data_IF_375443762733
#
_entry.id   IF_375443762733
#
_cell.length_a   1.000
_cell.length_b   1.000
_cell.length_c   1.000
_cell.angle_alpha   90.00
_cell.angle_beta   90.00
_cell.angle_gamma   90.00
#
_symmetry.space_group_name_H-M   'P 1'
#
loop_
_entity.id
_entity.type
_entity.pdbx_description
1 polymer ?
#
# COMPACT_ATOMS: atom_id res chain seq x y z
N UNK A 1 7.19 -6.84 9.67
CA UNK A 1 7.75 -7.82 8.89
C UNK A 1 7.17 -9.09 8.78
N UNK A 2 7.34 -9.49 10.07
CA UNK A 2 6.83 -10.96 10.85
C UNK A 2 4.85 -11.49 10.35
N UNK A 3 4.42 -10.42 10.50
CA UNK A 3 2.82 -10.79 10.15
C UNK A 3 2.80 -11.17 8.87
N UNK A 4 3.22 -9.55 7.88
CA UNK A 4 3.13 -9.84 6.70
C UNK A 4 3.68 -10.80 6.19
N UNK A 5 4.30 -11.78 6.68
CA UNK A 5 5.27 -13.31 6.01
C UNK A 5 4.18 -13.97 6.29
N UNK A 6 3.93 -14.15 7.35
CA UNK A 6 2.63 -15.15 7.84
C UNK A 6 1.60 -15.06 7.10
N UNK A 7 1.23 -13.76 6.79
CA UNK A 7 -0.16 -13.78 5.98
C UNK A 7 0.27 -14.08 4.19
N UNK A 8 1.44 -14.50 4.33
CA UNK A 8 1.71 -14.79 2.76
C UNK A 8 1.73 -13.59 1.89
N UNK A 9 2.18 -12.08 2.48
CA UNK A 9 2.51 -11.15 1.86
C UNK A 9 3.88 -10.61 1.94
N UNK A 10 4.22 -10.25 0.69
CA UNK A 10 5.74 -10.56 0.46
C UNK A 10 5.93 -9.04 -0.22
N UNK A 11 6.86 -8.54 0.28
CA UNK A 11 7.51 -7.07 0.34
C UNK A 11 8.59 -6.57 0.58
N UNK A 12 9.16 -6.02 -0.79
CA UNK A 12 10.70 -5.26 -0.49
C UNK A 12 10.35 -3.70 -1.12
N UNK A 13 11.45 -3.19 -1.23
CA UNK A 13 11.56 -1.76 -1.73
C UNK A 13 11.64 -1.72 -3.67
N UNK A 14 10.63 -2.56 -3.90
CA UNK A 14 10.61 -2.59 -5.80
C UNK A 14 9.21 -3.27 -5.93
N UNK A 15 8.96 -4.46 -4.82
CA UNK A 15 7.65 -5.37 -5.19
C UNK A 15 6.72 -5.53 -3.85
N UNK A 16 5.75 -5.41 -4.39
CA UNK A 16 4.46 -5.80 -3.23
C UNK A 16 3.55 -7.05 -3.85
N UNK A 17 3.49 -8.66 -3.42
CA UNK A 17 3.31 -9.59 -3.68
C UNK A 17 1.97 -9.83 -2.49
N UNK A 18 0.93 -10.42 -3.16
CA UNK A 18 -0.18 -11.04 -2.26
C UNK A 18 -0.25 -12.69 -2.45
N UNK A 19 -1.08 -13.29 -2.02
CA UNK A 19 -0.66 -14.60 -1.41
C UNK A 19 -1.72 -15.26 -2.81
N UNK A 20 -2.52 -14.10 -2.67
CA UNK A 20 -3.65 -14.69 -3.92
C UNK A 20 -3.29 -14.22 -5.76
N UNK A 21 -1.78 -14.14 -5.54
CA UNK A 21 -1.14 -13.78 -6.86
C UNK A 21 -0.54 -12.21 -7.84
N UNK A 22 -1.34 -11.43 -6.97
CA UNK A 22 -1.57 -9.90 -7.80
C UNK A 22 -0.11 -9.54 -6.99
N UNK A 23 0.53 -9.06 -8.24
CA UNK A 23 2.04 -8.30 -8.11
C UNK A 23 1.85 -7.01 -8.20
N UNK A 24 2.98 -5.78 -7.30
CA UNK A 24 3.10 -4.92 -8.08
C UNK A 24 4.38 -3.86 -7.85
N UNK A 25 4.64 -3.32 -9.10
CA UNK A 25 6.02 -2.95 -9.17
C UNK A 25 6.31 -1.52 -8.81
N UNK A 26 7.24 -1.00 -8.08
CA UNK A 26 7.49 0.36 -8.16
C UNK A 26 8.25 1.02 -8.78
N UNK A 27 8.30 2.05 -9.00
CA UNK A 27 9.38 2.60 -10.01
C UNK A 27 10.32 3.95 -9.10
N UNK A 28 11.39 3.74 -8.26
CA UNK A 28 12.17 4.32 -7.83
C UNK A 28 11.65 6.51 -7.97
N UNK A 29 11.24 7.04 -7.21
CA UNK A 29 10.82 8.54 -6.74
C UNK A 29 10.05 8.82 -7.63
N UNK A 30 9.01 7.78 -8.27
CA UNK A 30 7.40 8.18 -9.09
C UNK A 30 6.05 7.49 -8.96
N UNK A 31 7.16 5.63 -8.32
CA UNK A 31 5.80 5.12 -8.42
C UNK A 31 6.18 4.22 -6.89
N UNK A 32 5.13 4.09 -5.91
CA UNK A 32 5.09 3.05 -5.09
C UNK A 32 3.57 2.54 -4.53
N UNK A 33 3.84 1.59 -3.50
CA UNK A 33 2.45 1.29 -3.61
C UNK A 33 2.55 0.86 -1.95
N UNK A 34 1.35 0.75 -1.78
CA UNK A 34 0.81 1.03 -0.43
C UNK A 34 -0.16 0.13 0.51
N UNK A 35 0.18 -1.01 1.45
CA UNK A 35 -0.63 -1.66 1.67
C UNK A 35 -1.31 -1.78 3.24
N UNK A 36 -2.50 -1.66 3.60
CA UNK A 36 -2.89 -2.01 4.83
C UNK A 36 -4.01 -2.93 4.79
N UNK A 37 -3.96 -3.91 6.00
CA UNK A 37 -4.80 -5.27 6.28
C UNK A 37 -4.61 -5.53 7.50
N UNK A 38 -5.69 -6.00 7.69
CA UNK A 38 -6.12 -6.91 9.37
C UNK A 38 -5.59 -8.12 9.24
N UNK A 39 -4.64 -8.17 10.29
CA UNK A 39 -3.74 -9.75 10.54
C UNK A 39 -4.54 -9.81 11.52
N UNK A 40 -5.12 -10.77 12.04
CA UNK A 40 -5.79 -11.31 13.43
C UNK A 40 -6.19 -10.26 13.52
N UNK A 41 -6.30 -9.15 15.19
CA UNK A 41 -6.76 -7.94 15.05
C UNK A 41 -6.80 -6.94 15.09
N UNK A 42 -4.99 -6.73 14.43
CA UNK A 42 -4.14 -5.38 14.50
C UNK A 42 -3.87 -5.05 12.72
N UNK A 43 -4.08 -3.74 12.76
CA UNK A 43 -4.15 -3.49 11.39
C UNK A 43 -2.50 -3.19 11.25
N UNK A 44 -2.24 -3.33 9.95
CA UNK A 44 -0.79 -3.42 9.77
C UNK A 44 -0.69 -2.61 8.45
N UNK A 45 0.23 -1.67 8.10
CA UNK A 45 0.07 -0.52 7.26
C UNK A 45 1.66 -0.41 7.11
N UNK A 46 1.90 -0.37 5.70
CA UNK A 46 3.31 -0.64 5.20
C UNK A 46 3.32 -0.14 3.35
N UNK A 47 4.46 0.46 2.69
CA UNK A 47 4.92 0.12 1.64
C UNK A 47 6.45 -0.06 1.12
N UNK A 48 6.23 -0.33 -0.26
CA UNK A 48 7.60 -0.38 -0.83
C UNK A 48 8.72 0.76 -0.88
N UNK A 49 8.28 2.03 -0.37
CA UNK A 49 8.77 2.93 0.14
C UNK A 49 8.22 3.81 1.19
N UNK A 50 9.09 5.17 2.22
CA UNK A 50 8.22 5.76 2.92
C UNK A 50 7.06 6.61 2.05
N UNK A 51 6.61 6.76 0.91
CA UNK A 51 5.64 7.18 -0.15
C UNK A 51 4.46 6.41 -0.25
N UNK A 52 4.82 5.07 -0.60
CA UNK A 52 3.84 4.01 -0.32
C UNK A 52 3.24 4.00 1.05
N UNK A 53 3.64 3.70 2.09
CA UNK A 53 3.22 3.92 3.64
C UNK A 53 2.39 4.98 3.69
N UNK A 54 3.08 6.20 3.33
CA UNK A 54 2.14 7.55 3.93
C UNK A 54 0.91 7.52 2.81
N UNK A 55 1.34 6.87 1.48
CA UNK A 55 -0.08 7.04 0.82
C UNK A 55 -1.57 5.85 1.37
N UNK A 56 -1.12 4.82 1.74
CA UNK A 56 -1.82 3.97 2.42
C UNK A 56 -2.68 4.30 3.21
N UNK A 57 -1.86 5.34 4.55
CA UNK A 57 -2.30 5.81 5.58
C UNK A 57 -3.60 7.24 5.80
N UNK A 58 -2.56 7.75 4.51
CA UNK A 58 -3.69 9.21 3.93
C UNK A 58 -5.27 8.62 3.75
N UNK A 59 -5.41 7.51 2.74
CA UNK A 59 -6.08 6.63 1.59
C UNK A 59 -6.91 6.09 3.07
N UNK A 60 -6.43 5.46 4.42
CA UNK A 60 -7.59 4.98 5.08
C UNK A 60 -7.98 6.01 6.36
N UNK A 61 -7.51 7.21 6.37
CA UNK A 61 -7.60 8.54 7.15
C UNK A 61 -9.33 9.07 6.23
N UNK A 62 -8.98 9.22 5.09
CA UNK A 62 -10.12 10.25 4.36
C UNK A 62 -11.06 8.86 4.39
N UNK A 63 -11.30 7.70 3.92
CA UNK A 63 -12.15 6.92 3.18
C UNK A 63 -12.42 5.69 4.69
N UNK A 64 -13.88 5.65 4.58
CA UNK A 64 -14.43 4.70 5.75
C UNK A 64 -13.88 2.84 5.00
N UNK A 65 -12.31 2.65 4.96
CA UNK A 65 -12.11 1.56 4.72
C UNK A 65 -12.97 0.58 5.54
N UNK A 66 -13.99 -0.47 4.91
CA UNK A 66 -14.52 -1.29 5.99
C UNK A 66 -13.54 -3.13 5.47
N UNK A 67 -13.40 -3.23 6.93
CA UNK A 67 -12.12 -4.65 6.89
C UNK A 67 -11.91 -5.59 5.96
N UNK A 68 -10.33 -5.96 6.04
CA UNK A 68 -9.52 -6.51 4.80
C UNK A 68 -8.53 -6.16 4.49
N UNK A 69 -7.87 -6.32 3.62
CA UNK A 69 -6.76 -5.55 2.47
C UNK A 69 -7.00 -5.14 1.99
N UNK A 70 -6.19 -3.77 1.39
CA UNK A 70 -6.37 -2.68 0.46
C UNK A 70 -4.96 -2.85 0.08
N UNK A 71 -5.05 -2.34 -1.64
CA UNK A 71 -3.24 -2.22 -2.09
C UNK A 71 -3.89 -0.91 -2.36
N UNK A 72 -3.16 0.24 -2.26
CA UNK A 72 -2.99 1.57 -3.30
C UNK A 72 -1.64 1.96 -3.98
N UNK A 73 -1.69 2.57 -4.83
CA UNK A 73 -0.82 3.31 -5.90
C UNK A 73 -0.74 4.65 -5.05
N UNK A 74 0.34 4.96 -4.78
CA UNK A 74 1.11 6.42 -5.44
C UNK A 74 1.83 7.25 -6.53
N UNK A 75 1.61 7.66 -7.45
CA UNK A 75 2.04 8.33 -8.69
C UNK A 75 2.34 9.54 -8.39
N UNK A 76 3.82 9.97 -8.52
CA UNK A 76 4.21 11.35 -8.66
C UNK A 76 4.03 11.76 -9.88
N UNK A 77 2.78 12.32 -10.33
CA UNK A 77 2.25 13.12 -11.55
C UNK A 77 2.97 14.56 -11.89
N UNK A 78 2.96 15.33 -10.66
CA UNK A 78 3.71 16.60 -10.63
C UNK A 78 5.00 17.01 -10.32
N UNK A 79 5.71 15.89 -9.58
CA UNK A 79 7.30 15.95 -9.79
C UNK A 79 7.85 16.37 -8.60
N UNK A 80 6.83 16.51 -7.49
CA UNK A 80 6.95 17.45 -6.42
C UNK A 80 8.06 16.61 -5.35
N UNK A 81 7.57 15.23 -5.61
CA UNK A 81 8.54 14.01 -4.68
C UNK A 81 7.49 14.49 -3.15
N UNK A 82 6.12 14.65 -3.03
CA UNK A 82 5.23 14.69 -2.00
C UNK A 82 4.46 13.73 -2.35
N UNK A 83 3.54 13.16 -1.01
CA UNK A 83 2.44 12.59 -1.44
C UNK A 83 1.08 13.24 -1.63
N UNK A 84 0.48 13.59 -2.39
CA UNK A 84 -0.78 14.11 -2.99
C UNK A 84 -1.69 13.31 -2.93
N UNK A 85 -2.87 14.11 -2.38
CA UNK A 85 -4.16 13.10 -2.00
C UNK A 85 -4.91 12.42 -3.38
N UNK A 86 -4.68 13.77 -4.53
CA UNK A 86 -4.96 13.46 -6.25
C UNK A 86 -3.67 12.55 -6.54
N UNK A 87 -2.89 12.05 -5.75
CA UNK A 87 -1.75 11.15 -6.96
C UNK A 87 -2.26 9.56 -6.43
N UNK A 88 -2.98 9.55 -5.34
CA UNK A 88 -3.40 8.20 -4.49
C UNK A 88 -4.35 7.61 -5.23
N UNK A 89 -4.75 6.44 -5.84
CA UNK A 89 -5.35 5.24 -6.33
C UNK A 89 -5.76 4.18 -5.68
N UNK A 90 -6.36 3.49 -5.19
CA UNK A 90 -7.08 2.24 -4.94
C UNK A 90 -6.99 1.14 -6.11
N UNK A 91 -6.16 0.14 -5.63
CA UNK A 91 -5.79 -0.84 -6.97
C UNK A 91 -6.78 -2.11 -6.40
N UNK A 92 -7.14 -2.35 -4.81
CA UNK A 92 -7.14 -3.62 -4.67
C UNK A 92 -7.92 -3.10 -3.32
N UNK A 93 -9.32 -3.70 -3.35
CA UNK A 93 -9.91 -3.45 -2.05
C UNK A 93 -10.30 -4.98 -1.94
N UNK A 94 -10.58 -5.91 -1.01
CA UNK A 94 -10.90 -7.21 -0.18
C UNK A 94 -10.98 -7.44 0.60
N UNK A 95 -12.29 -7.63 1.09
CA UNK A 95 -12.81 -7.89 2.57
C UNK A 95 -12.62 -9.70 2.84
#
# INVERSE_FOLDING_TARGET
KVAFEKAGIKMDHKTLSLPTGEKYESKYGSLDYGIATLIDKDLYVAGTSRYGTEAALLYLLKNKVNAGTIVVKWQDTNRNGAVDENEISLELQKS
#
